data_IF_595357394168
#
_entry.id   IF_595357394168
#
_cell.length_a   1.000
_cell.length_b   1.000
_cell.length_c   1.000
_cell.angle_alpha   90.00
_cell.angle_beta   90.00
_cell.angle_gamma   90.00
#
_symmetry.space_group_name_H-M   'P 1'
#
loop_
_entity.id
_entity.type
_entity.pdbx_description
1 polymer ?
#
# COMPACT_ATOMS: atom_id res chain seq x y z
N UNK A 1 0.98 -36.25 6.33
CA UNK A 1 1.31 -35.47 8.09
C UNK A 1 0.41 -34.30 7.58
N UNK A 2 -1.24 -34.54 7.75
CA UNK A 2 -2.42 -32.82 8.01
C UNK A 2 -1.30 -32.33 8.63
N UNK A 3 -1.27 -30.86 8.95
CA UNK A 3 -1.28 -29.39 9.94
C UNK A 3 -2.15 -29.37 10.06
N UNK A 4 -2.67 -29.98 11.89
CA UNK A 4 -3.75 -29.12 12.51
C UNK A 4 -3.21 -27.97 12.81
N UNK A 5 -3.68 -26.48 12.15
CA UNK A 5 -3.79 -24.97 12.27
C UNK A 5 -4.58 -24.68 14.13
N UNK A 6 -4.14 -24.46 14.48
CA UNK A 6 -4.78 -23.59 15.67
C UNK A 6 -6.47 -23.55 15.41
N UNK A 7 -7.09 -23.57 16.63
CA UNK A 7 -8.76 -23.09 16.20
C UNK A 7 -8.77 -21.29 15.96
N UNK A 8 -7.85 -21.02 16.72
CA UNK A 8 -7.75 -19.25 16.66
C UNK A 8 -7.31 -18.66 15.01
N UNK A 9 -6.17 -19.33 14.63
CA UNK A 9 -5.76 -19.31 13.23
C UNK A 9 -7.37 -19.86 12.08
N UNK A 10 -7.63 -21.36 12.38
CA UNK A 10 -8.68 -21.64 11.36
C UNK A 10 -10.03 -20.45 11.80
N UNK A 11 -10.33 -19.95 12.10
CA UNK A 11 -11.04 -18.76 12.25
C UNK A 11 -11.18 -17.63 11.73
N UNK A 12 -9.97 -17.08 11.65
CA UNK A 12 -9.72 -16.07 10.55
C UNK A 12 -9.70 -16.13 9.56
N UNK A 13 -10.84 -14.85 9.11
CA UNK A 13 -11.72 -14.83 7.58
C UNK A 13 -10.59 -14.45 6.34
N UNK A 14 -10.96 -14.29 5.48
CA UNK A 14 -9.97 -13.60 4.63
C UNK A 14 -10.59 -12.27 4.46
N UNK A 15 -9.89 -11.35 3.93
CA UNK A 15 -10.01 -10.01 4.05
C UNK A 15 -11.46 -10.01 2.67
N UNK A 16 -12.46 -9.65 3.03
CA UNK A 16 -13.60 -9.40 1.67
C UNK A 16 -13.05 -8.57 1.45
N UNK A 17 -12.85 -7.12 1.03
CA UNK A 17 -12.22 -5.78 0.10
C UNK A 17 -11.08 -7.23 -0.70
N UNK A 18 -10.16 -7.93 -0.52
CA UNK A 18 -9.43 -8.28 -1.61
C UNK A 18 -10.22 -9.41 -2.33
N UNK A 19 -11.07 -10.36 -1.97
CA UNK A 19 -11.85 -10.84 -2.49
C UNK A 19 -12.64 -10.67 -3.67
N UNK A 20 -13.29 -9.32 -3.00
CA UNK A 20 -14.24 -8.69 -3.96
C UNK A 20 -13.60 -8.29 -5.45
N UNK A 21 -12.20 -7.68 -5.17
CA UNK A 21 -11.20 -7.00 -5.77
C UNK A 21 -10.66 -8.13 -6.90
N UNK A 22 -10.36 -9.37 -5.76
CA UNK A 22 -9.90 -10.59 -7.42
C UNK A 22 -10.51 -10.47 -7.96
N UNK A 23 -12.20 -11.32 -7.50
CA UNK A 23 -12.96 -11.50 -8.47
C UNK A 23 -13.43 -10.33 -9.20
N UNK A 24 -13.60 -9.49 -8.93
CA UNK A 24 -13.88 -7.96 -10.17
C UNK A 24 -12.85 -8.86 -11.32
N UNK A 25 -11.30 -8.89 -11.32
CA UNK A 25 -10.16 -8.99 -11.92
C UNK A 25 -10.93 -10.57 -13.15
N UNK A 26 -10.98 -11.52 -12.51
CA UNK A 26 -11.14 -12.59 -12.88
C UNK A 26 -12.59 -12.57 -13.28
N UNK A 27 -12.88 -12.00 -13.19
CA UNK A 27 -14.31 -11.88 -14.36
C UNK A 27 -13.98 -11.07 -15.69
N UNK A 28 -13.30 -10.01 -15.72
CA UNK A 28 -12.79 -9.13 -16.17
C UNK A 28 -11.86 -9.93 -17.02
N UNK A 29 -11.11 -11.05 -16.88
CA UNK A 29 -10.22 -11.53 -17.67
C UNK A 29 -10.98 -12.53 -18.09
N UNK A 30 -12.00 -13.13 -17.92
CA UNK A 30 -13.20 -13.67 -18.73
C UNK A 30 -13.75 -12.93 -19.91
N UNK A 31 -13.55 -11.91 -19.85
CA UNK A 31 -14.11 -10.85 -20.88
C UNK A 31 -15.26 -10.36 -20.24
N UNK A 32 -15.05 -10.45 -19.21
CA UNK A 32 -16.72 -9.98 -18.91
C UNK A 32 -16.50 -8.15 -18.69
N UNK A 33 -17.86 -7.15 -19.03
CA UNK A 33 -17.48 -5.94 -17.78
C UNK A 33 -17.86 -5.52 -16.83
N UNK A 34 -17.15 -5.46 -16.02
CA UNK A 34 -17.47 -5.29 -15.22
C UNK A 34 -16.54 -3.84 -14.76
N UNK A 35 -17.36 -2.95 -13.73
CA UNK A 35 -17.10 -1.84 -13.37
C UNK A 35 -16.95 -2.30 -11.15
N UNK A 36 -15.58 -2.25 -11.11
CA UNK A 36 -14.93 -2.76 -10.14
C UNK A 36 -14.71 -1.64 -8.65
N UNK A 37 -15.66 -1.47 -7.66
CA UNK A 37 -16.47 -0.41 -6.39
C UNK A 37 -15.69 -0.83 -5.11
N UNK A 38 -14.82 -2.29 -5.21
CA UNK A 38 -14.70 -3.01 -3.67
C UNK A 38 -13.33 -1.75 -2.96
N UNK A 39 -12.49 -1.40 -4.30
CA UNK A 39 -11.12 -0.85 -3.13
C UNK A 39 -11.47 0.94 -3.83
N UNK A 40 -10.76 1.66 -3.41
CA UNK A 40 -10.65 3.37 -3.63
C UNK A 40 -9.05 3.23 -3.70
N UNK A 41 -8.76 3.87 -4.63
CA UNK A 41 -7.55 4.19 -5.27
C UNK A 41 -7.35 5.22 -6.13
N UNK A 42 -6.26 6.74 -6.20
CA UNK A 42 -6.11 7.41 -6.96
C UNK A 42 -5.98 6.61 -8.74
N UNK A 43 -6.74 7.66 -9.49
CA UNK A 43 -7.26 7.45 -10.96
C UNK A 43 -5.84 7.78 -11.26
N UNK A 44 -4.94 8.95 -10.94
CA UNK A 44 -3.85 8.86 -11.66
C UNK A 44 -2.61 8.46 -11.05
N UNK A 45 -1.42 8.19 -11.54
CA UNK A 45 -0.57 8.14 -11.76
C UNK A 45 0.66 8.50 -10.36
N UNK A 46 1.67 7.77 -9.69
CA UNK A 46 1.84 8.66 -8.73
C UNK A 46 2.58 9.77 -9.65
N UNK A 47 2.76 10.63 -9.17
CA UNK A 47 3.92 11.81 -10.07
C UNK A 47 5.07 11.58 -10.10
N UNK A 48 5.50 11.92 -11.62
CA UNK A 48 6.63 11.45 -12.20
C UNK A 48 8.15 12.26 -11.10
N UNK A 49 7.76 12.92 -10.39
CA UNK A 49 9.15 13.49 -9.53
C UNK A 49 9.34 12.68 -8.32
N UNK A 50 8.19 12.44 -8.07
CA UNK A 50 8.19 11.11 -6.64
C UNK A 50 8.19 9.67 -7.27
N UNK A 51 7.87 9.26 -8.57
CA UNK A 51 8.62 8.08 -9.11
C UNK A 51 9.99 8.06 -9.29
N UNK A 52 10.97 9.39 -9.79
CA UNK A 52 12.25 9.93 -10.18
C UNK A 52 13.15 9.82 -8.72
N UNK A 53 12.15 10.65 -7.50
CA UNK A 53 12.93 10.38 -6.50
C UNK A 53 13.04 8.89 -5.67
N UNK A 54 12.37 7.90 -5.89
CA UNK A 54 12.23 6.81 -5.37
C UNK A 54 12.90 5.67 -6.24
N UNK A 55 13.69 5.91 -7.72
CA UNK A 55 14.48 5.28 -8.53
C UNK A 55 15.72 5.93 -8.04
N UNK A 56 15.85 6.96 -7.66
CA UNK A 56 17.05 7.89 -7.61
C UNK A 56 17.94 7.38 -5.93
N UNK A 57 16.57 6.83 -4.65
CA UNK A 57 17.13 6.23 -3.49
C UNK A 57 17.27 4.90 -3.87
N UNK A 58 16.80 4.05 -4.55
CA UNK A 58 16.95 2.67 -4.87
C UNK A 58 18.76 2.56 -5.42
N UNK A 59 18.80 3.69 -6.33
CA UNK A 59 19.96 3.63 -7.03
C UNK A 59 21.64 3.80 -5.89
N UNK A 60 20.79 5.03 -5.06
CA UNK A 60 21.95 5.21 -3.84
C UNK A 60 21.93 4.08 -2.87
N UNK A 61 21.32 3.10 -3.25
CA UNK A 61 21.24 1.71 -1.99
C UNK A 61 20.52 2.03 -1.09
N UNK A 62 19.21 2.78 -0.71
CA UNK A 62 18.44 2.76 -0.11
C UNK A 62 17.51 1.65 0.17
N UNK A 63 18.79 0.66 0.61
CA UNK A 63 17.44 -0.53 0.61
C UNK A 63 17.89 -1.29 1.73
N UNK A 64 18.10 -0.98 2.87
CA UNK A 64 18.46 -1.42 4.26
C UNK A 64 17.53 -1.22 5.15
N UNK A 65 17.00 -1.85 6.30
CA UNK A 65 16.64 -1.97 7.50
C UNK A 65 16.31 -0.03 7.97
N UNK A 66 15.79 0.47 8.47
CA UNK A 66 15.37 1.65 9.12
C UNK A 66 14.92 1.22 10.23
N UNK A 67 15.00 2.50 11.29
CA UNK A 67 13.99 1.73 12.59
C UNK A 67 13.16 2.01 12.21
N UNK A 68 12.04 1.30 13.19
CA UNK A 68 10.41 0.88 13.42
C UNK A 68 9.85 1.99 13.41
N UNK A 69 9.87 3.78 13.74
CA UNK A 69 9.45 4.46 13.69
C UNK A 69 9.58 5.62 11.79
N UNK A 70 10.54 4.53 11.31
CA UNK A 70 11.08 5.18 9.88
C UNK A 70 12.44 6.09 9.94
N UNK A 71 12.55 6.33 9.08
CA UNK A 71 14.21 7.73 9.18
C UNK A 71 13.58 8.97 9.35
N UNK A 72 14.38 9.67 9.83
CA UNK A 72 14.62 11.10 10.16
C UNK A 72 13.96 12.05 9.26
N UNK A 73 14.64 11.78 8.24
CA UNK A 73 14.05 12.76 7.01
C UNK A 73 12.81 13.15 6.97
N UNK A 74 12.51 11.75 6.93
CA UNK A 74 10.97 11.67 6.68
C UNK A 74 10.26 12.27 7.53
N UNK A 75 10.13 11.99 8.81
CA UNK A 75 9.44 12.58 10.31
C UNK A 75 9.45 14.07 9.89
N UNK A 76 10.84 14.48 9.40
CA UNK A 76 11.15 15.66 9.83
C UNK A 76 10.06 16.87 8.95
N UNK A 77 10.02 16.04 7.76
CA UNK A 77 9.63 16.50 5.97
C UNK A 77 7.87 16.25 6.86
N UNK A 78 7.40 14.98 7.26
CA UNK A 78 6.09 15.36 7.80
C UNK A 78 5.38 16.96 8.59
N UNK A 79 6.51 16.44 9.62
CA UNK A 79 6.75 18.14 10.60
C UNK A 79 6.49 19.42 9.90
N UNK A 80 7.44 19.43 9.11
CA UNK A 80 7.48 20.44 8.30
C UNK A 80 6.09 20.81 7.36
N UNK A 81 5.59 20.15 6.88
CA UNK A 81 4.71 20.02 5.95
C UNK A 81 3.07 19.97 7.11
N UNK A 82 3.60 19.75 8.07
CA UNK A 82 1.72 19.73 8.98
C UNK A 82 1.46 21.04 9.39
N UNK A 83 2.76 21.99 10.15
CA UNK A 83 3.65 23.27 10.51
C UNK A 83 2.95 24.09 9.34
N UNK A 84 3.68 23.72 8.02
CA UNK A 84 3.05 25.11 6.80
C UNK A 84 1.91 24.84 6.69
N UNK A 85 1.31 23.66 5.94
CA UNK A 85 -0.22 23.79 5.32
C UNK A 85 -0.98 23.66 6.11
N UNK A 86 -0.71 23.15 7.53
CA UNK A 86 -2.04 22.76 8.59
C UNK A 86 -1.78 23.30 9.52
N UNK A 87 -1.00 24.58 10.00
CA UNK A 87 -0.80 25.13 10.95
C UNK A 87 -0.39 24.43 12.61
N UNK A 88 -0.57 23.23 12.57
CA UNK A 88 -0.17 22.42 13.47
C UNK A 88 1.23 22.68 14.03
N UNK A 89 1.85 22.29 15.11
CA UNK A 89 3.22 22.22 15.90
C UNK A 89 3.50 21.06 16.40
#
# INVERSE_FOLDING_TARGET
MSLELSKKAAAVKPSSTLAITAKAKELRAQGKDVVGFGAGEPDFNTPQNICDAAIAAINDGFTKYTPASGINELKEAISKKFKAFNHLD
#
